data_IF_865586718469
#
_entry.id   IF_865586718469
#
_cell.length_a   1.000
_cell.length_b   1.000
_cell.length_c   1.000
_cell.angle_alpha   90.00
_cell.angle_beta   90.00
_cell.angle_gamma   90.00
#
_symmetry.space_group_name_H-M   'P 1'
#
loop_
_entity.id
_entity.type
_entity.pdbx_description
1 polymer ?
#
# COMPACT_ATOMS: atom_id res chain seq x y z
N UNK A 1 -22.16 23.49 1.62
CA UNK A 1 -21.84 23.05 0.40
C UNK A 1 -20.77 22.42 0.45
N UNK A 2 -20.98 20.64 0.17
CA UNK A 2 -19.94 20.15 0.33
C UNK A 2 -18.89 20.58 -0.67
N UNK A 3 -17.26 20.65 -0.12
CA UNK A 3 -16.41 20.80 -1.08
C UNK A 3 -15.75 19.34 -1.79
N UNK A 4 -16.27 19.87 -3.09
CA UNK A 4 -16.22 19.18 -4.44
C UNK A 4 -14.42 18.01 -4.24
N UNK A 5 -14.38 16.61 -4.53
CA UNK A 5 -13.20 16.19 -4.23
C UNK A 5 -12.87 16.22 -5.29
N UNK A 6 -11.33 17.08 -5.20
CA UNK A 6 -10.69 17.69 -6.38
C UNK A 6 -9.61 16.76 -6.83
N UNK A 7 -9.59 16.27 -8.53
CA UNK A 7 -9.08 15.46 -9.23
C UNK A 7 -7.78 16.31 -9.85
N UNK A 8 -6.79 16.00 -9.66
CA UNK A 8 -5.70 16.26 -10.70
C UNK A 8 -5.68 16.02 -11.90
N UNK A 9 -5.16 17.24 -12.88
CA UNK A 9 -4.70 17.11 -14.49
C UNK A 9 -3.61 17.29 -14.91
N UNK A 10 -2.75 16.37 -15.40
CA UNK A 10 -1.29 16.96 -15.72
C UNK A 10 -1.63 16.48 -17.33
N UNK A 11 -1.53 17.74 -18.24
CA UNK A 11 -1.05 17.47 -19.30
C UNK A 11 -0.01 17.00 -19.91
N UNK A 12 0.48 16.24 -21.42
CA UNK A 12 1.58 16.71 -21.76
C UNK A 12 2.00 18.23 -22.41
N UNK A 13 3.37 18.43 -22.83
CA UNK A 13 3.87 19.43 -23.51
C UNK A 13 3.14 19.69 -25.10
N UNK A 14 2.20 18.50 -25.16
CA UNK A 14 1.61 19.08 -26.13
C UNK A 14 2.19 19.13 -28.10
N UNK A 15 3.14 18.39 -28.24
CA UNK A 15 4.38 18.44 -29.44
C UNK A 15 3.41 17.49 -30.71
N UNK A 16 2.60 17.09 -30.78
CA UNK A 16 1.93 16.53 -31.94
C UNK A 16 0.54 15.89 -31.46
N UNK A 17 -0.71 16.76 -31.45
CA UNK A 17 -2.12 16.15 -30.38
C UNK A 17 -2.51 15.61 -31.54
N UNK A 18 -3.10 14.17 -31.66
CA UNK A 18 -4.01 13.52 -32.39
C UNK A 18 -5.13 13.46 -31.61
N UNK A 19 -5.85 13.93 -30.15
CA UNK A 19 -6.57 13.62 -29.59
C UNK A 19 -6.61 14.84 -29.02
N UNK A 20 -8.11 15.28 -29.07
CA UNK A 20 -7.97 16.58 -28.08
C UNK A 20 -8.63 16.26 -26.39
N UNK A 21 -7.20 16.52 -25.83
CA UNK A 21 -7.20 16.36 -24.54
C UNK A 21 -7.93 17.08 -23.83
N UNK A 22 -8.58 18.50 -24.09
CA UNK A 22 -9.59 19.07 -23.34
C UNK A 22 -10.53 18.20 -23.31
N UNK A 23 -11.24 17.86 -24.52
CA UNK A 23 -12.40 16.76 -24.85
C UNK A 23 -12.69 15.45 -23.91
N UNK A 24 -11.53 15.63 -24.14
CA UNK A 24 -11.02 14.13 -23.06
C UNK A 24 -11.75 13.72 -21.73
N UNK A 25 -10.59 15.19 -21.17
CA UNK A 25 -11.13 15.77 -19.62
C UNK A 25 -12.25 15.91 -19.76
N UNK A 26 -12.98 16.50 -20.36
CA UNK A 26 -14.30 16.82 -20.07
C UNK A 26 -15.43 15.47 -20.34
N UNK A 27 -14.77 14.90 -21.19
CA UNK A 27 -16.17 13.33 -21.41
C UNK A 27 -15.61 12.78 -20.26
N UNK A 28 -14.44 12.45 -19.43
CA UNK A 28 -14.02 11.72 -18.72
C UNK A 28 -14.54 12.27 -17.18
N UNK A 29 -14.70 13.76 -17.21
CA UNK A 29 -15.39 14.45 -16.04
C UNK A 29 -16.70 13.98 -15.86
N UNK A 30 -17.40 13.99 -17.04
CA UNK A 30 -18.90 13.66 -17.36
C UNK A 30 -19.28 12.50 -16.59
N UNK A 31 -18.36 11.59 -16.52
CA UNK A 31 -18.93 10.17 -15.38
C UNK A 31 -18.89 10.71 -13.81
N UNK A 32 -18.08 11.57 -13.39
CA UNK A 32 -17.96 12.52 -12.11
C UNK A 32 -18.35 13.01 -11.12
N UNK A 33 -19.71 13.74 -11.28
CA UNK A 33 -20.52 15.27 -11.03
C UNK A 33 -19.85 15.58 -10.18
N UNK A 34 -19.52 14.24 -8.76
CA UNK A 34 -19.42 14.75 -7.61
C UNK A 34 -17.54 15.38 -7.65
N UNK A 35 -16.70 15.13 -8.54
CA UNK A 35 -15.35 15.46 -8.26
C UNK A 35 -15.07 16.63 -9.26
N UNK A 36 -14.16 17.23 -9.12
CA UNK A 36 -13.62 18.61 -9.36
C UNK A 36 -12.13 18.44 -10.21
N UNK A 37 -12.59 18.54 -11.31
CA UNK A 37 -11.16 18.31 -12.12
C UNK A 37 -9.96 19.27 -12.09
N UNK A 38 -9.35 19.84 -11.36
CA UNK A 38 -8.32 20.46 -11.47
C UNK A 38 -6.93 20.64 -11.99
N UNK A 39 -6.15 21.32 -12.64
CA UNK A 39 -4.74 21.34 -12.60
C UNK A 39 -3.85 20.96 -11.73
N UNK A 40 -2.77 19.38 -11.96
CA UNK A 40 -1.97 19.14 -11.18
C UNK A 40 -1.14 19.71 -10.41
N UNK A 41 -0.73 20.30 -9.38
CA UNK A 41 0.28 20.85 -8.87
C UNK A 41 1.80 20.26 -8.01
N UNK A 42 3.10 20.63 -8.40
CA UNK A 42 3.83 19.75 -8.16
C UNK A 42 3.95 19.65 -6.63
N UNK A 43 3.80 18.58 -5.55
CA UNK A 43 3.89 18.19 -4.34
C UNK A 43 2.36 18.15 -3.67
N UNK A 44 1.38 18.29 -4.48
CA UNK A 44 -0.11 18.28 -3.55
C UNK A 44 -0.05 16.53 -4.07
N UNK A 45 -0.93 16.62 -3.29
CA UNK A 45 -1.08 15.54 -2.72
C UNK A 45 -2.99 15.03 -3.67
N UNK A 46 -3.50 14.49 -4.27
CA UNK A 46 -4.90 14.12 -4.77
C UNK A 46 -5.16 12.94 -4.92
N UNK A 47 -6.11 12.68 -4.94
CA UNK A 47 -6.99 10.99 -4.78
C UNK A 47 -6.60 10.09 -5.87
N UNK A 48 -6.58 10.88 -7.02
CA UNK A 48 -6.15 10.35 -8.21
C UNK A 48 -5.44 11.48 -9.15
N UNK A 49 -4.51 11.10 -9.95
CA UNK A 49 -3.96 12.35 -11.27
C UNK A 49 -4.46 11.89 -12.45
N UNK A 50 -5.09 12.36 -13.46
CA UNK A 50 -5.52 12.16 -15.17
C UNK A 50 -4.38 12.58 -15.55
N UNK A 51 -3.77 11.82 -16.28
CA UNK A 51 -2.36 12.39 -16.88
C UNK A 51 -2.67 12.14 -18.27
N UNK A 52 -2.78 13.12 -18.97
CA UNK A 52 -3.58 13.47 -20.39
C UNK A 52 -2.55 13.77 -21.87
N UNK A 53 -2.24 12.31 -22.41
CA UNK A 53 -1.08 12.58 -23.48
C UNK A 53 -2.16 12.94 -25.02
N UNK A 54 -1.80 13.74 -25.85
CA UNK A 54 -2.12 14.04 -27.32
C UNK A 54 -2.00 13.27 -27.89
N UNK A 55 -1.04 12.13 -27.55
CA UNK A 55 -0.55 10.98 -28.37
C UNK A 55 -0.07 9.62 -27.50
N UNK A 56 -0.15 8.63 -28.43
CA UNK A 56 0.03 7.53 -27.23
C UNK A 56 1.56 7.27 -26.89
N UNK A 57 2.61 8.24 -26.83
CA UNK A 57 3.90 8.29 -26.51
C UNK A 57 3.88 8.67 -24.98
N UNK A 58 2.87 8.89 -24.40
CA UNK A 58 2.55 9.38 -23.08
C UNK A 58 4.21 10.24 -22.52
N UNK A 59 4.32 11.33 -23.14
CA UNK A 59 5.68 12.38 -22.80
C UNK A 59 5.15 13.11 -21.91
N UNK A 60 4.00 12.97 -20.51
CA UNK A 60 3.71 13.80 -19.70
C UNK A 60 4.87 13.27 -18.39
N UNK A 61 5.75 14.96 -18.23
CA UNK A 61 6.23 14.63 -16.96
C UNK A 61 5.26 14.40 -15.70
N UNK A 62 5.92 13.22 -14.82
CA UNK A 62 4.67 12.54 -13.34
C UNK A 62 5.45 13.04 -12.15
N UNK A 63 7.22 12.69 -12.46
CA UNK A 63 8.19 12.44 -11.03
C UNK A 63 8.03 14.03 -10.07
N UNK A 64 7.24 15.02 -10.39
CA UNK A 64 6.92 15.88 -9.29
C UNK A 64 5.83 15.67 -8.75
N UNK A 65 4.69 14.63 -9.13
CA UNK A 65 3.37 14.76 -8.74
C UNK A 65 3.48 13.90 -7.08
N UNK A 66 3.14 14.24 -6.16
CA UNK A 66 2.78 13.51 -5.13
C UNK A 66 1.63 12.27 -4.62
N UNK A 67 1.49 11.88 -5.81
CA UNK A 67 0.69 10.52 -6.04
C UNK A 67 1.17 9.06 -6.28
N UNK A 68 0.73 7.76 -5.21
CA UNK A 68 1.14 6.69 -6.08
C UNK A 68 1.15 6.37 -7.56
N UNK A 69 1.95 5.20 -7.77
CA UNK A 69 1.85 5.50 -9.48
C UNK A 69 0.23 4.42 -9.59
N UNK A 70 -0.02 3.66 -8.69
CA UNK A 70 -1.84 2.97 -9.17
C UNK A 70 -2.48 3.94 -9.20
N UNK A 71 -2.37 5.81 -8.83
CA UNK A 71 -3.59 6.45 -9.20
C UNK A 71 -2.92 7.80 -10.14
N UNK A 72 -1.96 7.34 -10.84
CA UNK A 72 -1.64 7.87 -12.10
C UNK A 72 -2.72 7.03 -13.04
N UNK A 73 -3.87 7.64 -13.64
CA UNK A 73 -4.85 7.27 -14.58
C UNK A 73 -3.93 7.71 -16.09
N UNK A 74 -3.38 7.07 -17.03
CA UNK A 74 -2.90 7.93 -18.19
C UNK A 74 -4.05 7.35 -19.36
N UNK A 75 -4.12 8.81 -20.20
CA UNK A 75 -5.55 8.27 -20.99
C UNK A 75 -4.68 9.35 -21.75
N UNK A 76 -4.72 8.82 -22.98
CA UNK A 76 -4.27 9.35 -24.53
C UNK A 76 -4.78 8.61 -25.94
N UNK A 77 -6.36 8.64 -25.89
CA UNK A 77 -6.82 8.59 -26.78
C UNK A 77 -8.61 7.73 -26.02
N UNK A 78 -9.27 7.85 -27.29
CA UNK A 78 -10.62 7.79 -26.84
C UNK A 78 -11.16 6.38 -26.71
N UNK A 79 -10.09 5.20 -26.63
CA UNK A 79 -10.13 3.99 -26.66
C UNK A 79 -9.49 3.65 -24.97
N UNK A 80 -8.89 4.51 -24.87
CA UNK A 80 -8.46 4.09 -23.31
C UNK A 80 -9.65 4.92 -22.25
N UNK A 81 -10.58 5.62 -23.02
CA UNK A 81 -11.54 6.47 -21.97
C UNK A 81 -12.27 5.47 -21.28
N UNK A 82 -12.85 4.52 -21.44
CA UNK A 82 -13.59 3.53 -20.40
C UNK A 82 -12.74 2.97 -19.57
N UNK A 83 -12.00 2.08 -20.20
CA UNK A 83 -10.20 1.59 -18.94
C UNK A 83 -10.10 2.99 -17.85
N UNK A 84 -9.67 3.74 -18.11
CA UNK A 84 -9.38 5.35 -17.73
C UNK A 84 -10.64 5.46 -16.22
N UNK A 85 -11.49 5.06 -16.74
CA UNK A 85 -12.88 5.86 -16.32
C UNK A 85 -12.94 4.77 -14.91
N UNK A 86 -12.77 3.35 -15.40
CA UNK A 86 -13.03 2.07 -14.27
C UNK A 86 -11.25 2.58 -13.57
N UNK A 87 -10.46 2.84 -13.69
CA UNK A 87 -9.10 2.92 -12.42
C UNK A 87 -9.06 4.32 -12.14
N UNK A 88 -10.09 5.07 -12.58
CA UNK A 88 -10.53 6.60 -11.72
C UNK A 88 -11.14 6.15 -10.66
N UNK A 89 -12.75 5.75 -11.01
CA UNK A 89 -13.78 5.53 -10.08
C UNK A 89 -12.88 4.49 -8.95
N UNK A 90 -12.55 3.64 -9.34
CA UNK A 90 -11.47 2.54 -8.58
C UNK A 90 -10.41 3.40 -7.44
N UNK A 91 -9.82 4.51 -7.79
CA UNK A 91 -8.75 5.48 -7.25
C UNK A 91 -9.74 6.23 -6.44
N UNK A 92 -10.80 6.87 -7.04
CA UNK A 92 -11.63 7.93 -6.50
C UNK A 92 -12.33 7.53 -5.21
N UNK A 93 -13.18 5.73 -4.72
CA UNK A 93 -13.74 5.24 -4.37
C UNK A 93 -13.16 5.43 -2.69
N UNK A 94 -11.88 6.12 -2.62
CA UNK A 94 -11.09 6.21 -1.56
C UNK A 94 -10.76 4.62 -0.67
N UNK A 95 -10.11 4.38 -0.67
CA UNK A 95 -10.04 3.03 -0.51
C UNK A 95 -10.34 3.19 0.87
N UNK A 96 -11.48 2.36 1.46
CA UNK A 96 -12.29 2.51 2.73
C UNK A 96 -10.97 1.77 3.54
N UNK A 97 -10.52 2.98 4.85
CA UNK A 97 -9.52 2.60 5.77
C UNK A 97 -10.82 1.67 6.21
N UNK A 98 -10.12 0.33 6.61
CA UNK A 98 -10.80 -0.31 7.01
C UNK A 98 -9.48 -0.69 8.21
N UNK A 99 -10.01 -0.98 10.10
CA UNK A 99 -9.71 -1.70 10.67
C UNK A 99 -10.10 -3.65 10.74
N UNK A 100 -9.16 -3.87 10.99
CA UNK A 100 -9.46 -5.77 11.10
C UNK A 100 -9.19 -5.73 12.94
N UNK A 101 -10.51 -6.58 13.46
CA UNK A 101 -10.03 -7.84 14.57
C UNK A 101 -9.41 -8.53 14.48
N UNK A 102 -9.46 -9.29 15.64
CA UNK A 102 -8.54 -10.53 15.79
C UNK A 102 -9.10 -11.66 14.64
N UNK A 103 -10.19 -11.93 14.59
CA UNK A 103 -10.83 -13.11 14.09
C UNK A 103 -10.71 -12.42 12.36
N UNK A 104 -10.91 -11.16 12.48
CA UNK A 104 -10.75 -10.76 10.48
C UNK A 104 -9.21 -10.98 10.26
N UNK A 105 -8.09 -10.88 10.71
CA UNK A 105 -6.61 -11.35 10.49
C UNK A 105 -6.44 -13.12 10.62
N UNK A 106 -7.10 -13.63 11.59
CA UNK A 106 -7.24 -15.10 11.78
C UNK A 106 -7.84 -15.33 10.42
N UNK A 107 -8.39 -14.79 9.81
CA UNK A 107 -9.59 -15.36 8.44
C UNK A 107 -8.77 -14.99 7.42
N UNK A 108 -7.68 -13.99 7.37
CA UNK A 108 -6.89 -13.59 6.09
C UNK A 108 -5.79 -14.60 6.01
N UNK A 109 -5.13 -14.22 7.13
CA UNK A 109 -3.62 -14.79 7.58
C UNK A 109 -3.96 -16.42 7.67
N UNK A 110 -2.84 -17.28 7.31
CA UNK A 110 -2.92 -19.07 7.46
C UNK A 110 -2.17 -19.27 8.62
N UNK A 111 -1.31 -18.17 8.92
CA UNK A 111 -0.51 -18.57 10.61
C UNK A 111 -1.45 -18.59 11.54
N UNK A 112 -0.68 -19.52 12.56
CA UNK A 112 -1.76 -19.80 13.88
C UNK A 112 -0.44 -19.63 14.94
N UNK A 113 -0.74 -19.87 16.09
CA UNK A 113 0.12 -19.84 17.57
C UNK A 113 0.97 -21.13 17.15
N UNK A 114 2.14 -21.08 17.62
CA UNK A 114 2.79 -19.83 17.72
C UNK A 114 3.89 -19.03 17.22
N UNK A 115 3.07 -19.00 15.45
CA UNK A 115 3.66 -18.31 14.55
C UNK A 115 2.85 -17.33 14.21
N UNK A 116 1.72 -16.72 14.76
CA UNK A 116 1.10 -15.50 13.96
C UNK A 116 1.84 -14.33 15.03
N UNK A 117 1.50 -13.56 14.40
CA UNK A 117 2.46 -12.35 14.89
C UNK A 117 1.22 -11.33 14.77
N UNK A 118 0.26 -10.99 14.63
CA UNK A 118 -0.52 -9.92 14.05
C UNK A 118 -1.58 -10.15 15.07
N UNK A 119 -1.96 -9.12 15.94
CA UNK A 119 -3.69 -9.21 17.00
C UNK A 119 -4.03 -8.43 16.12
N UNK A 120 -4.26 -7.42 15.77
CA UNK A 120 -5.16 -6.43 14.83
C UNK A 120 -4.37 -5.35 13.72
N UNK A 121 -5.27 -4.73 13.29
CA UNK A 121 -4.76 -3.84 12.22
C UNK A 121 -5.97 -2.50 12.13
N UNK A 122 -5.27 -1.55 12.78
CA UNK A 122 -5.93 -0.31 13.25
C UNK A 122 -6.28 0.69 11.76
N UNK A 123 -5.07 0.77 10.75
CA UNK A 123 -5.45 1.01 9.51
C UNK A 123 -4.97 -0.12 8.51
N UNK A 124 -6.56 -0.13 7.39
CA UNK A 124 -5.14 -0.97 5.62
C UNK A 124 -6.12 0.18 5.06
N UNK A 125 -5.32 -0.01 4.25
CA UNK A 125 -5.67 0.37 2.57
C UNK A 125 -5.21 -0.99 1.45
N UNK A 126 -6.06 -1.88 1.30
CA UNK A 126 -5.50 -2.95 0.56
C UNK A 126 -4.35 -2.47 -0.95
N UNK A 127 -3.52 -3.42 -0.85
CA UNK A 127 -2.24 -3.27 -1.51
C UNK A 127 -1.50 -1.86 -1.82
N UNK A 128 -2.19 -0.88 -0.86
CA UNK A 128 -1.66 0.69 -0.71
C UNK A 128 -0.60 0.72 0.68
N UNK A 129 -0.82 0.00 2.04
CA UNK A 129 -0.38 0.63 3.08
C UNK A 129 -1.43 -0.10 4.22
N UNK A 130 -1.22 -0.55 5.35
CA UNK A 130 -1.36 -1.01 6.44
C UNK A 130 -0.64 -0.49 7.61
N UNK A 131 -1.28 -0.30 8.92
CA UNK A 131 -1.11 -0.65 10.23
C UNK A 131 -1.38 -1.58 11.39
N UNK A 132 -0.30 -2.70 11.53
CA UNK A 132 -0.87 -3.64 12.22
C UNK A 132 -0.29 -3.87 13.55
N UNK A 133 -0.86 -4.47 14.18
CA UNK A 133 -0.72 -4.51 16.36
C UNK A 133 -0.15 -5.87 16.27
N UNK A 134 1.59 -5.82 16.92
CA UNK A 134 1.83 -7.54 17.62
C UNK A 134 1.94 -7.31 19.03
N UNK A 135 1.67 -8.27 19.65
CA UNK A 135 2.17 -7.94 21.40
C UNK A 135 3.35 -9.10 21.59
N UNK A 136 4.54 -8.44 22.00
CA UNK A 136 5.51 -9.10 22.14
C UNK A 136 5.06 -10.03 23.72
N UNK A 137 3.82 -10.80 23.89
CA UNK A 137 3.58 -11.16 25.03
C UNK A 137 4.78 -11.95 26.04
N UNK A 138 5.25 -11.72 27.61
CA UNK A 138 5.94 -12.61 27.83
C UNK A 138 5.85 -14.49 27.93
N UNK A 139 4.70 -14.83 27.57
CA UNK A 139 4.87 -16.52 27.05
C UNK A 139 5.19 -16.96 26.16
N UNK A 140 5.85 -16.05 24.62
CA UNK A 140 6.16 -16.26 23.71
C UNK A 140 7.65 -17.52 24.43
N UNK A 141 7.43 -18.19 22.84
CA UNK A 141 8.49 -19.67 23.62
C UNK A 141 9.89 -19.28 23.31
N UNK A 142 10.51 -18.12 21.99
CA UNK A 142 11.75 -17.56 22.13
C UNK A 142 11.97 -16.91 23.36
N UNK A 143 11.40 -16.27 24.29
CA UNK A 143 12.21 -15.34 25.35
C UNK A 143 12.61 -16.50 26.41
N UNK A 144 11.99 -17.55 26.23
CA UNK A 144 12.73 -18.82 27.74
C UNK A 144 14.18 -19.18 26.85
N UNK A 145 14.42 -18.95 25.85
CA UNK A 145 16.17 -19.13 24.99
C UNK A 145 16.50 -18.09 24.50
N UNK A 146 15.98 -16.49 24.26
CA UNK A 146 16.48 -15.43 23.71
C UNK A 146 16.48 -14.52 24.51
N UNK A 147 17.07 -14.07 26.06
CA UNK A 147 18.04 -14.69 26.45
C UNK A 147 17.47 -15.38 28.30
N UNK A 148 17.94 -16.39 28.19
CA UNK A 148 17.70 -16.54 30.16
C UNK A 148 18.43 -15.60 30.86
N UNK A 149 17.67 -15.12 31.53
CA UNK A 149 18.26 -13.94 32.16
C UNK A 149 18.13 -12.38 31.58
N UNK A 150 17.89 -12.11 30.37
CA UNK A 150 17.66 -11.07 29.91
C UNK A 150 16.63 -11.66 28.58
N UNK A 151 15.73 -11.60 28.48
CA UNK A 151 15.01 -11.71 27.44
C UNK A 151 14.62 -10.42 26.39
N UNK A 152 14.52 -10.72 24.77
CA UNK A 152 14.73 -9.86 24.16
C UNK A 152 14.12 -10.35 22.47
N UNK A 153 13.09 -9.85 22.11
CA UNK A 153 12.44 -10.22 20.95
C UNK A 153 13.42 -10.68 19.92
N UNK A 154 13.95 -11.98 19.26
CA UNK A 154 15.04 -12.20 18.18
C UNK A 154 14.25 -11.40 17.01
N UNK A 155 15.17 -10.54 16.41
CA UNK A 155 15.03 -9.97 14.86
C UNK A 155 13.83 -10.24 14.24
N UNK A 156 14.45 -11.49 14.16
CA UNK A 156 13.86 -12.51 13.16
C UNK A 156 11.95 -12.68 13.27
N UNK A 157 11.73 -12.42 14.25
CA UNK A 157 10.27 -12.45 14.94
C UNK A 157 9.65 -10.87 14.03
N UNK A 158 10.57 -10.09 14.23
CA UNK A 158 10.38 -8.45 14.32
C UNK A 158 10.30 -8.46 12.23
N UNK A 159 11.31 -9.21 11.83
CA UNK A 159 10.90 -9.15 10.37
C UNK A 159 9.55 -10.23 9.76
N UNK A 160 9.73 -11.30 10.51
CA UNK A 160 8.19 -12.07 10.52
C UNK A 160 7.08 -11.47 10.68
N UNK A 161 6.92 -10.29 11.65
CA UNK A 161 5.57 -9.77 12.10
C UNK A 161 5.69 -8.92 10.86
N UNK A 162 6.70 -8.25 10.76
CA UNK A 162 6.50 -7.12 9.31
C UNK A 162 5.66 -7.96 7.82
N UNK A 163 6.28 -9.06 7.89
CA UNK A 163 6.01 -10.06 7.06
C UNK A 163 4.14 -10.04 7.15
N UNK A 164 3.96 -10.87 7.80
CA UNK A 164 2.09 -11.31 7.99
C UNK A 164 1.56 -9.83 7.68
N UNK A 165 2.30 -8.50 8.41
CA UNK A 165 1.68 -7.39 7.91
C UNK A 165 1.47 -6.91 6.30
N UNK A 166 2.56 -7.43 5.91
CA UNK A 166 2.26 -7.04 4.60
C UNK A 166 1.60 -8.33 3.80
N UNK A 167 1.60 -9.38 4.41
CA UNK A 167 0.28 -10.51 3.63
C UNK A 167 -0.74 -10.19 4.03
N UNK A 168 -0.91 -9.52 4.86
CA UNK A 168 -2.72 -8.93 5.18
C UNK A 168 -2.73 -7.59 3.53
N UNK A 169 -1.64 -6.48 4.11
CA UNK A 169 -1.63 -5.87 3.17
C UNK A 169 -2.32 -6.33 1.55
N UNK A 170 -1.26 -7.43 1.11
CA UNK A 170 -1.84 -7.80 -0.14
C UNK A 170 -2.98 -9.12 -0.24
N UNK A 171 -3.38 -9.68 0.78
CA UNK A 171 -3.93 -10.59 0.61
C UNK A 171 -5.70 -10.21 0.92
N UNK A 172 -5.70 -8.79 1.00
CA UNK A 172 -6.89 -8.26 0.77
C UNK A 172 -6.95 -7.14 -0.13
N UNK A 173 -6.34 -7.39 -1.35
CA UNK A 173 -6.84 -7.04 -2.43
C UNK A 173 -7.09 -8.09 -3.50
N UNK A 174 -8.30 -8.24 -4.05
CA UNK A 174 -8.73 -9.39 -4.79
C UNK A 174 -8.31 -10.50 -5.33
N UNK A 175 -6.96 -9.81 -6.00
CA UNK A 175 -5.77 -10.57 -6.60
C UNK A 175 -5.12 -11.87 -5.55
N UNK A 176 -5.20 -11.70 -4.33
CA UNK A 176 -4.30 -12.48 -3.76
C UNK A 176 -5.03 -13.05 -2.43
N UNK A 177 -6.40 -12.88 -2.33
CA UNK A 177 -7.38 -13.45 -1.99
C UNK A 177 -7.19 -15.06 -1.26
N UNK A 178 -7.09 -15.63 -0.15
CA UNK A 178 -6.86 -16.68 -0.21
C UNK A 178 -5.81 -17.59 -0.38
N UNK A 179 -4.66 -17.12 -1.15
CA UNK A 179 -3.68 -17.22 -1.61
C UNK A 179 -2.71 -17.48 -0.64
N UNK A 180 -1.66 -18.42 -0.37
CA UNK A 180 -0.61 -18.89 0.65
C UNK A 180 0.60 -18.05 0.17
N UNK A 181 0.81 -16.93 0.96
CA UNK A 181 2.04 -15.90 0.78
C UNK A 181 3.19 -16.97 1.61
N UNK A 182 4.36 -16.96 0.85
CA UNK A 182 5.46 -17.23 0.93
C UNK A 182 6.83 -16.23 1.28
N UNK A 183 7.83 -16.08 1.83
CA UNK A 183 8.87 -15.28 1.95
C UNK A 183 10.03 -15.64 1.20
N UNK A 184 9.86 -14.87 0.14
CA UNK A 184 11.11 -14.78 -0.51
C UNK A 184 12.43 -14.49 0.02
N UNK A 185 12.27 -13.05 0.77
CA UNK A 185 13.30 -12.52 0.89
C UNK A 185 13.42 -11.06 1.51
N UNK A 186 14.89 -10.65 2.15
CA UNK A 186 14.94 -9.52 2.98
C UNK A 186 15.95 -8.82 2.11
N UNK A 187 15.41 -7.65 1.33
CA UNK A 187 16.63 -7.17 1.07
C UNK A 187 17.29 -6.12 2.12
N UNK A 188 16.71 -5.47 2.87
CA UNK A 188 17.57 -4.37 4.03
C UNK A 188 16.76 -4.96 5.51
N UNK A 189 17.79 -4.91 6.44
CA UNK A 189 17.04 -4.73 7.38
C UNK A 189 17.93 -4.18 8.52
N UNK A 190 17.42 -3.05 8.98
CA UNK A 190 17.87 -2.39 10.33
C UNK A 190 17.25 -2.54 11.59
N UNK A 191 17.46 -2.95 12.51
CA UNK A 191 17.06 -2.73 14.28
C UNK A 191 17.85 -1.96 15.05
N UNK A 192 17.09 -0.94 16.05
CA UNK A 192 17.19 0.27 16.47
C UNK A 192 17.33 0.14 17.58
N UNK A 193 15.73 -0.42 18.22
CA UNK A 193 15.54 -0.79 19.43
C UNK A 193 15.08 -2.38 19.57
N UNK A 194 15.98 -2.80 20.89
CA UNK A 194 15.23 -3.94 21.33
C UNK A 194 14.08 -3.93 21.71
N UNK A 195 13.48 -4.85 21.48
CA UNK A 195 11.96 -5.39 21.87
C UNK A 195 12.15 -6.26 23.24
N UNK A 196 10.85 -5.96 23.87
CA UNK A 196 10.99 -6.71 25.57
C UNK A 196 9.81 -7.26 25.63
N UNK A 197 9.99 -8.45 26.64
CA UNK A 197 8.74 -9.12 26.69
C UNK A 197 7.28 -7.94 27.33
N UNK A 198 6.45 -8.28 27.01
CA UNK A 198 5.38 -6.48 27.28
C UNK A 198 5.31 -5.11 26.40
N UNK A 199 6.25 -5.62 25.33
CA UNK A 199 6.11 -4.17 24.38
C UNK A 199 4.85 -4.51 23.37
N UNK A 200 4.61 -3.10 22.76
CA UNK A 200 3.71 -4.08 21.63
C UNK A 200 4.12 -2.82 20.51
N UNK A 201 4.53 -3.74 19.46
CA UNK A 201 4.96 -3.09 18.32
C UNK A 201 3.57 -2.68 17.41
N UNK A 202 3.52 -1.53 16.95
CA UNK A 202 3.29 -0.59 15.98
C UNK A 202 3.80 -0.79 14.32
N UNK A 203 3.23 -1.36 13.39
CA UNK A 203 3.62 -2.03 12.23
C UNK A 203 3.29 -1.72 11.29
N UNK A 204 3.69 -0.68 10.68
CA UNK A 204 3.90 0.38 8.96
C UNK A 204 4.52 -0.25 7.95
N UNK A 205 3.15 -0.93 7.33
CA UNK A 205 3.88 -1.50 5.87
C UNK A 205 2.73 -0.80 4.61
N UNK A 206 4.01 -0.44 3.61
CA UNK A 206 3.46 0.33 2.57
C UNK A 206 3.75 -0.95 1.07
N UNK A 207 3.18 -0.90 0.02
CA UNK A 207 3.46 -1.44 -1.48
C UNK A 207 4.63 -0.75 -1.56
N UNK A 208 5.49 -1.15 -1.69
CA UNK A 208 6.96 -0.07 -2.56
C UNK A 208 6.93 -0.82 -4.54
N UNK A 209 6.67 -2.09 -4.88
CA UNK A 209 6.90 -2.63 -6.44
C UNK A 209 5.78 -3.63 -6.55
N UNK A 210 4.79 -4.27 -6.73
CA UNK A 210 4.17 -5.18 -7.32
C UNK A 210 4.49 -5.78 -8.50
N UNK A 211 4.99 -6.70 -9.02
CA UNK A 211 4.99 -7.76 -10.21
C UNK A 211 4.08 -8.60 -10.30
N UNK A 212 3.00 -8.16 -11.04
CA UNK A 212 1.66 -9.05 -10.91
C UNK A 212 1.62 -10.20 -11.68
N UNK A 213 2.31 -10.51 -12.76
CA UNK A 213 2.34 -11.53 -13.86
C UNK A 213 2.99 -12.56 -12.83
N UNK A 214 3.96 -12.06 -11.85
CA UNK A 214 4.80 -13.13 -11.00
C UNK A 214 4.03 -13.52 -9.10
N UNK A 215 3.08 -12.74 -9.39
CA UNK A 215 2.59 -12.86 -7.70
C UNK A 215 3.53 -12.22 -7.20
N UNK A 216 4.45 -11.17 -6.81
CA UNK A 216 5.55 -10.59 -6.16
C UNK A 216 5.19 -9.26 -5.82
N UNK A 217 4.90 -8.84 -4.56
CA UNK A 217 5.32 -7.71 -4.14
C UNK A 217 6.39 -7.46 -3.19
N UNK A 218 7.24 -5.94 -3.16
CA UNK A 218 8.20 -5.77 -2.57
C UNK A 218 7.24 -4.69 -1.76
N UNK A 219 7.58 -4.63 -0.19
CA UNK A 219 6.77 -4.04 0.52
C UNK A 219 8.12 -3.41 1.96
N UNK A 220 8.07 -2.11 2.22
CA UNK A 220 8.63 -1.49 3.22
C UNK A 220 7.95 -2.02 4.50
N UNK A 221 8.71 -2.16 5.46
CA UNK A 221 8.13 -2.41 6.84
C UNK A 221 8.67 -1.33 7.94
N UNK A 222 8.46 -0.70 8.87
CA UNK A 222 8.25 0.21 9.54
C UNK A 222 7.89 -0.39 11.16
N UNK A 223 8.66 -0.71 11.83
CA UNK A 223 8.50 -0.95 13.10
C UNK A 223 8.61 -0.50 14.55
N UNK A 224 7.26 0.30 15.09
CA UNK A 224 7.79 1.34 16.24
C UNK A 224 7.41 0.14 17.45
N UNK A 225 7.62 0.77 19.08
CA UNK A 225 7.41 0.70 20.01
C UNK A 225 7.20 1.96 20.70
N UNK A 226 6.20 2.08 21.32
CA UNK A 226 6.32 3.64 22.10
C UNK A 226 6.63 4.66 21.18
N UNK A 227 5.95 4.86 20.03
CA UNK A 227 6.25 5.36 18.67
C UNK A 227 7.67 5.69 18.29
N UNK A 228 9.09 5.01 18.54
CA UNK A 228 10.04 5.11 18.83
C UNK A 228 10.63 4.35 17.49
N UNK A 229 10.89 4.18 16.63
CA UNK A 229 11.32 3.37 15.64
C UNK A 229 12.47 2.31 15.87
N UNK A 230 12.09 0.97 16.24
CA UNK A 230 12.40 -0.19 16.37
C UNK A 230 13.43 -0.60 15.04
N UNK A 231 12.70 -0.91 14.04
CA UNK A 231 13.33 -1.22 12.93
C UNK A 231 12.43 -0.91 11.57
N UNK A 232 13.64 -1.20 10.62
CA UNK A 232 13.25 -0.20 9.30
C UNK A 232 13.83 -1.86 8.36
N UNK A 233 12.62 -2.51 7.68
CA UNK A 233 13.01 -3.34 6.79
C UNK A 233 12.15 -3.33 5.18
N UNK A 234 13.34 -3.77 4.00
CA UNK A 234 12.37 -4.29 2.93
C UNK A 234 12.51 -5.48 2.42
N UNK A 235 11.15 -5.84 2.33
CA UNK A 235 10.62 -7.47 2.43
C UNK A 235 10.42 -7.67 0.92
N UNK A 236 10.12 -8.85 0.71
CA UNK A 236 9.88 -9.64 -0.65
C UNK A 236 8.74 -10.72 -0.39
N UNK A 237 7.58 -11.11 -0.77
CA UNK A 237 6.73 -11.68 -0.66
C UNK A 237 6.11 -12.39 -2.55
N UNK A 238 5.98 -13.63 -2.36
CA UNK A 238 5.17 -14.55 -3.50
C UNK A 238 3.82 -15.06 -2.72
N UNK A 239 3.03 -14.78 -4.01
CA UNK A 239 1.28 -15.21 -3.63
C UNK A 239 1.38 -16.72 -4.59
N UNK A 240 0.80 -17.75 -3.89
CA UNK A 240 0.41 -18.72 -4.52
C UNK A 240 -0.97 -19.32 -4.83
#
# INVERSE_FOLDING_TARGET
>A
MADKRQIGVRYCGGCNPRYDRVALVKRIGGFFPEAEFVTAQAGVKYPAVLVVCGCPSRCANVSDLAVPAGRLIFLSGWEELLPAKERLAEALKGQQTRSLTHEEVLDILPHREPMLFIDTVSRLVPGEEAVASFRARPELPCFAGHFPGTPVLPGVYTIEAAAQAADILMMTTERYAGKLPLFMGVREATFRRKILPGDTLEIHVSLLEEKTERAIAACRGQVFVEGVLAADLELRLAFR
#
